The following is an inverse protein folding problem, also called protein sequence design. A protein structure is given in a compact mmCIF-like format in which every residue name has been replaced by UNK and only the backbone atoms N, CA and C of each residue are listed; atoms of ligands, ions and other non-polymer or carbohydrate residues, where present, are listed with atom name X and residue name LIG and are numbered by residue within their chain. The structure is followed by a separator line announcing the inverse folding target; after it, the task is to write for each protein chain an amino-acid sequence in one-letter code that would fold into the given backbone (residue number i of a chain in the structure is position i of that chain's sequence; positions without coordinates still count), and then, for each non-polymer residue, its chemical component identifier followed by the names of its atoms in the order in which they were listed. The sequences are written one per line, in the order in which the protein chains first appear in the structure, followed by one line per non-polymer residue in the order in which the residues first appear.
data_IF_740030709118
#
_entry.id   IF_740030709118
#
_cell.length_a   1.000
_cell.length_b   1.000
_cell.length_c   1.000
_cell.angle_alpha   90.00
_cell.angle_beta   90.00
_cell.angle_gamma   90.00
#
_symmetry.space_group_name_H-M   'P 1'
#
loop_
_entity.id
_entity.type
_entity.pdbx_description
1 polymer ?
#
# COMPACT_ATOMS: atom_id res chain seq x y z
N UNK A 1 -12.61 -2.58 -1.49
CA UNK A 1 -13.04 -2.43 -0.20
C UNK A 1 -12.56 -1.00 0.18
N UNK A 2 -13.88 -0.13 1.19
CA UNK A 2 -13.89 0.94 1.48
C UNK A 2 -14.43 1.42 2.59
N UNK A 3 -13.58 2.36 3.29
CA UNK A 3 -14.19 2.83 4.89
C UNK A 3 -13.90 1.87 5.95
N UNK A 4 -12.85 1.25 5.27
CA UNK A 4 -12.30 0.07 7.07
C UNK A 4 -10.78 0.78 8.07
N UNK A 5 -10.73 0.25 9.24
CA UNK A 5 -9.99 0.56 9.99
C UNK A 5 -9.51 -0.71 10.17
N UNK A 6 -8.10 -0.78 10.33
CA UNK A 6 -6.79 -1.14 10.56
C UNK A 6 -6.02 -1.14 11.83
N UNK A 7 -6.34 -0.77 12.68
CA UNK A 7 -5.47 -0.54 13.98
C UNK A 7 -5.41 -1.61 14.60
N UNK A 8 -4.17 -1.14 15.57
CA UNK A 8 -3.51 -2.26 16.18
C UNK A 8 -2.66 -3.41 16.58
N UNK A 9 -2.48 -3.36 14.97
CA UNK A 9 -2.10 -4.55 14.51
C UNK A 9 -0.22 -4.38 14.87
N UNK A 10 -0.21 -5.43 15.86
CA UNK A 10 1.38 -5.84 16.29
C UNK A 10 2.22 -5.88 15.05
N UNK A 11 3.67 -5.39 15.22
CA UNK A 11 4.83 -5.87 14.43
C UNK A 11 5.37 -7.15 14.60
N UNK A 12 5.62 -7.87 13.59
CA UNK A 12 5.61 -8.85 13.72
C UNK A 12 6.80 -9.32 12.70
N UNK A 13 7.99 -10.04 13.35
CA UNK A 13 9.33 -9.78 12.17
C UNK A 13 9.00 -10.79 11.04
N UNK A 14 8.92 -10.65 10.14
CA UNK A 14 9.59 -11.33 8.63
C UNK A 14 8.41 -10.74 7.89
N UNK A 15 9.09 -11.35 6.36
CA UNK A 15 7.91 -11.05 4.55
C UNK A 15 6.43 -11.82 5.06
N UNK A 16 5.75 -11.50 4.67
CA UNK A 16 3.82 -11.70 4.37
C UNK A 16 3.16 -11.56 5.21
N UNK A 17 3.62 -10.55 6.10
CA UNK A 17 2.13 -9.50 7.01
C UNK A 17 1.99 -8.35 6.15
N UNK A 18 1.99 -7.73 4.87
CA UNK A 18 1.39 -6.75 4.92
C UNK A 18 -0.09 -6.48 5.42
N UNK A 19 -0.67 -5.32 5.24
CA UNK A 19 -1.90 -5.41 5.92
C UNK A 19 -2.97 -5.35 4.72
N UNK A 20 -2.40 -4.78 3.93
CA UNK A 20 -2.99 -4.89 2.26
C UNK A 20 -1.85 -5.32 1.52
N UNK A 21 -2.31 -6.38 0.45
CA UNK A 21 -1.29 -6.87 -0.57
C UNK A 21 -2.14 -6.90 -1.91
N UNK A 22 -2.16 -6.31 -2.69
CA UNK A 22 -2.83 -6.37 -4.24
C UNK A 22 -1.96 -7.64 -4.62
N UNK A 23 -2.69 -8.78 -5.64
CA UNK A 23 -2.10 -9.96 -6.31
C UNK A 23 -2.94 -9.90 -7.48
N UNK A 24 -2.67 -9.86 -8.70
CA UNK A 24 -3.01 -9.95 -10.21
C UNK A 24 -2.20 -9.70 -11.19
N UNK A 25 -2.50 -9.55 -12.39
CA UNK A 25 -1.62 -9.41 -13.44
C UNK A 25 -0.96 -8.29 -13.43
N UNK A 26 0.11 -8.39 -13.60
CA UNK A 26 1.86 -7.33 -13.58
C UNK A 26 2.07 -7.57 -12.43
N UNK A 27 2.43 -8.52 -11.67
CA UNK A 27 3.33 -9.02 -10.58
C UNK A 27 4.23 -9.23 -11.11
N UNK A 28 4.86 -9.50 -12.25
CA UNK A 28 6.38 -9.64 -12.81
C UNK A 28 6.87 -8.20 -13.58
N UNK A 29 5.80 -7.06 -13.61
CA UNK A 29 5.90 -5.73 -14.13
C UNK A 29 5.50 -5.78 -15.63
N UNK A 30 4.83 -7.25 -16.25
CA UNK A 30 4.43 -7.25 -17.69
C UNK A 30 3.75 -6.10 -18.12
N UNK A 31 4.08 -5.43 -19.54
CA UNK A 31 3.24 -4.10 -19.75
C UNK A 31 1.19 -4.90 -20.55
N UNK A 32 0.82 -5.23 -19.59
CA UNK A 32 -0.62 -5.84 -19.89
C UNK A 32 -1.60 -4.71 -19.86
N UNK A 33 -2.77 -4.93 -20.67
CA UNK A 33 -3.79 -4.29 -20.24
C UNK A 33 -4.70 -4.86 -18.90
N UNK A 34 -4.09 -6.14 -18.46
CA UNK A 34 -5.18 -6.65 -17.07
C UNK A 34 -3.71 -6.21 -15.58
N UNK A 35 -4.88 -5.86 -14.70
CA UNK A 35 -4.72 -5.69 -13.24
C UNK A 35 -5.20 -5.54 -12.45
N UNK A 36 -5.45 -5.44 -11.24
CA UNK A 36 -6.29 -5.16 -10.13
C UNK A 36 -7.21 -4.02 -10.74
N UNK A 37 -8.00 -4.14 -11.36
CA UNK A 37 -9.23 -2.80 -11.70
C UNK A 37 -9.60 -2.30 -10.63
N UNK A 38 -9.56 -2.25 -9.03
CA UNK A 38 -10.62 -1.78 -8.06
C UNK A 38 -10.22 -1.40 -7.17
N UNK A 39 -10.92 -0.24 -7.13
CA UNK A 39 -10.53 0.67 -6.00
C UNK A 39 -10.53 0.10 -4.72
N UNK A 40 -9.21 0.65 -3.72
CA UNK A 40 -9.54 0.54 -2.66
C UNK A 40 -8.97 1.84 -1.84
N UNK A 41 -10.05 2.49 -1.12
CA UNK A 41 -10.72 3.94 -1.21
C UNK A 41 -11.25 4.22 0.42
N UNK A 42 -10.37 5.52 1.22
CA UNK A 42 -11.03 6.12 2.51
C UNK A 42 -10.48 5.17 3.75
N UNK A 43 -9.55 4.08 3.48
CA UNK A 43 -9.51 3.45 4.75
C UNK A 43 -8.25 3.94 5.80
N UNK A 44 -8.33 3.78 7.05
CA UNK A 44 -7.52 4.01 7.93
C UNK A 44 -6.28 3.51 8.19
N UNK A 45 -5.17 3.37 8.89
CA UNK A 45 -4.03 2.58 8.86
C UNK A 45 -3.54 3.67 10.17
N UNK A 46 -3.33 3.06 11.21
CA UNK A 46 -3.01 3.37 12.24
C UNK A 46 -2.61 2.13 13.74
N UNK A 47 -1.78 2.53 13.85
CA UNK A 47 -0.62 1.11 14.59
C UNK A 47 -0.54 0.27 13.83
N UNK A 48 -0.65 -0.11 12.23
CA UNK A 48 -0.96 -0.92 11.50
C UNK A 48 0.33 -1.62 10.88
N UNK A 49 1.43 -2.18 12.34
CA UNK A 49 2.66 -2.42 11.62
C UNK A 49 2.93 -3.32 11.25
N UNK A 50 2.14 -4.72 11.30
CA UNK A 50 2.43 -5.69 10.57
C UNK A 50 3.89 -6.09 10.17
N UNK A 51 4.46 -6.54 9.09
CA UNK A 51 6.32 -6.81 9.17
C UNK A 51 7.26 -4.96 8.86
N UNK A 52 6.39 -4.00 9.34
CA UNK A 52 7.27 -3.05 9.56
C UNK A 52 7.74 -2.43 8.20
N UNK A 53 7.74 -2.83 6.75
CA UNK A 53 7.85 -2.71 5.86
C UNK A 53 6.43 -2.07 4.62
N UNK A 54 5.54 -2.80 4.41
CA UNK A 54 4.53 -2.59 3.06
C UNK A 54 3.26 -2.77 3.73
N UNK A 55 2.74 -1.28 3.92
CA UNK A 55 1.64 -1.65 5.21
C UNK A 55 0.20 -1.35 4.01
N UNK A 56 0.58 -1.16 3.00
CA UNK A 56 0.09 -1.08 1.45
C UNK A 56 0.76 -1.85 0.42
N UNK A 57 0.77 -2.75 -0.04
CA UNK A 57 1.68 -3.47 -1.18
C UNK A 57 1.04 -3.70 -2.64
N UNK A 58 1.50 -3.09 -3.28
CA UNK A 58 0.56 -3.13 -4.80
C UNK A 58 1.72 -3.77 -5.15
N UNK A 59 0.88 -5.13 -5.80
CA UNK A 59 2.27 -6.31 -6.51
C UNK A 59 1.34 -6.44 -7.48
N UNK A 60 0.40 -5.14 -8.67
CA UNK A 60 0.09 -6.14 -9.87
C UNK A 60 -0.09 -4.30 -10.46
N UNK A 61 -0.63 -4.51 -11.81
CA UNK A 61 -1.01 -3.30 -12.42
C UNK A 61 -2.12 -2.83 -12.46
N UNK A 62 -2.37 -1.61 -12.86
CA UNK A 62 -3.53 -0.37 -12.65
C UNK A 62 -4.31 -0.46 -11.34
N UNK A 63 -3.84 -0.90 -9.86
CA UNK A 63 -3.98 -0.64 -8.79
C UNK A 63 -4.58 0.50 -8.23
N UNK A 64 -5.85 1.00 -7.98
CA UNK A 64 -6.00 2.32 -7.38
C UNK A 64 -5.89 2.40 -5.77
N UNK A 65 -5.50 3.40 -4.98
CA UNK A 65 -5.21 3.30 -4.10
C UNK A 65 -5.47 5.00 -3.69
N UNK A 66 -6.79 5.05 -3.27
CA UNK A 66 -7.37 6.60 -3.11
C UNK A 66 -7.92 6.78 -1.36
N UNK A 67 -7.25 8.25 -1.27
CA UNK A 67 -7.86 8.85 0.34
C UNK A 67 -7.50 8.00 1.69
N UNK A 68 -6.26 7.17 1.64
CA UNK A 68 -6.05 6.01 2.61
C UNK A 68 -5.43 7.09 3.31
N UNK A 69 -5.34 6.77 4.54
CA UNK A 69 -4.85 7.40 5.35
C UNK A 69 -3.82 6.29 6.48
N UNK A 70 -2.62 6.55 6.49
CA UNK A 70 -1.95 6.00 7.19
C UNK A 70 -0.69 6.59 8.34
N UNK A 71 -1.31 6.02 9.18
CA UNK A 71 -0.98 7.37 10.61
C UNK A 71 -0.21 6.45 12.03
N UNK A 72 0.86 6.52 12.59
CA UNK A 72 1.36 6.28 13.40
C UNK A 72 1.90 4.60 13.24
N UNK A 73 2.28 3.90 12.03
CA UNK A 73 2.53 2.72 11.61
C UNK A 73 4.08 2.67 10.82
N UNK A 74 4.24 1.48 12.03
CA UNK A 74 5.41 1.31 11.43
C UNK A 74 5.47 0.41 9.78
N UNK A 75 6.48 1.32 8.64
CA UNK A 75 6.15 0.98 7.63
C UNK A 75 5.36 1.88 6.60
N UNK A 76 4.41 1.89 5.38
CA UNK A 76 3.81 3.00 4.52
C UNK A 76 2.89 2.10 3.23
N UNK A 77 3.22 2.63 2.27
CA UNK A 77 2.57 2.13 1.28
C UNK A 77 3.48 2.11 0.35
N UNK A 78 3.43 0.98 -0.46
CA UNK A 78 4.73 0.62 -1.52
C UNK A 78 3.82 -0.01 -2.87
N UNK A 79 4.49 0.64 -4.17
CA UNK A 79 4.40 0.19 -5.36
C UNK A 79 5.25 -0.92 -5.06
N UNK A 80 5.22 -2.52 -5.33
CA UNK A 80 6.27 -3.19 -4.91
C UNK A 80 6.06 -3.49 -6.23
N UNK A 81 5.34 -3.75 -6.99
CA UNK A 81 5.48 -4.28 -8.29
C UNK A 81 4.24 -3.90 -9.43
N UNK A 82 4.26 -3.86 -10.55
CA UNK A 82 3.30 -3.60 -11.95
C UNK A 82 3.47 -1.81 -12.14
N UNK A 83 2.61 -1.92 -13.12
CA UNK A 83 2.48 -0.78 -14.01
C UNK A 83 1.42 0.23 -13.83
N UNK A 84 1.36 1.41 -14.40
CA UNK A 84 -0.13 2.14 -14.26
C UNK A 84 -0.82 2.08 -12.93
N UNK A 85 -0.34 2.08 -11.68
CA UNK A 85 -0.75 2.30 -10.41
C UNK A 85 -1.41 3.54 -10.01
N UNK A 86 -2.65 4.05 -9.95
CA UNK A 86 -3.00 4.91 -9.09
C UNK A 86 -3.23 5.65 -7.87
N UNK A 87 -2.25 6.45 -7.53
CA UNK A 87 -2.70 6.82 -5.45
C UNK A 87 -2.66 8.59 -5.65
N UNK A 88 -3.85 8.65 -5.22
CA UNK A 88 -4.18 9.82 -5.27
C UNK A 88 -4.74 10.39 -3.40
N UNK A 89 -4.76 11.42 -3.02
CA UNK A 89 -5.15 12.00 -2.03
C UNK A 89 -4.82 11.10 -0.71
N UNK A 90 -3.84 10.68 -0.29
CA UNK A 90 -3.52 9.78 0.74
C UNK A 90 -2.82 10.51 1.46
N UNK A 91 -2.84 10.35 2.89
CA UNK A 91 -2.66 10.97 4.46
C UNK A 91 -1.26 9.99 4.74
N UNK A 92 -0.11 10.84 5.40
CA UNK A 92 1.23 9.87 5.48
C UNK A 92 1.11 10.66 7.32
N UNK A 93 1.18 10.16 8.38
CA UNK A 93 1.97 10.78 9.68
C UNK A 93 2.03 10.18 10.20
N UNK A 94 3.93 9.94 10.09
CA UNK A 94 4.68 9.23 10.72
C UNK A 94 4.70 9.02 12.14
N UNK A 95 4.42 10.23 12.99
CA UNK A 95 4.28 10.23 14.61
C UNK A 95 4.97 9.50 15.16
N UNK A 96 7.15 10.02 14.69
CA UNK A 96 7.90 9.72 15.33
C UNK A 96 8.08 8.29 15.23
N UNK A 97 7.15 7.31 14.96
CA UNK A 97 7.43 5.85 14.76
C UNK A 97 8.50 5.34 13.68
N UNK A 98 9.55 4.62 14.63
CA UNK A 98 10.66 3.84 13.53
C UNK A 98 10.53 2.83 12.55
N UNK A 99 10.76 3.58 11.66
CA UNK A 99 10.30 2.55 10.28
C UNK A 99 9.00 3.47 9.31
N UNK A 100 8.45 3.86 9.92
CA UNK A 100 7.36 4.58 9.23
C UNK A 100 8.08 5.30 8.04
N UNK A 101 7.19 5.30 6.71
CA UNK A 101 7.70 5.98 5.81
C UNK A 101 6.54 6.24 5.03
N UNK A 102 7.01 7.53 3.99
CA UNK A 102 5.71 7.66 3.08
C UNK A 102 5.63 6.66 1.49
N UNK A 103 5.81 6.77 0.35
CA UNK A 103 5.91 5.85 -0.46
C UNK A 103 7.06 5.64 -0.97
N UNK A 104 7.00 4.09 -1.00
CA UNK A 104 8.30 3.07 -2.12
C UNK A 104 7.86 3.30 -3.15
N UNK A 105 8.72 3.08 -4.24
CA UNK A 105 7.76 3.02 -5.47
C UNK A 105 8.73 2.04 -6.64
N UNK A 106 7.70 1.17 -7.78
CA UNK A 106 8.77 0.68 -8.80
C UNK A 106 7.95 0.39 -9.53
N UNK A 107 8.51 0.08 -10.97
CA UNK A 107 7.77 0.13 -11.72
C UNK A 107 7.57 1.33 -12.59
N UNK A 108 6.69 1.64 -13.56
CA UNK A 108 6.20 2.68 -14.36
C UNK A 108 4.81 3.20 -14.45
N UNK A 109 4.69 4.63 -15.17
CA UNK A 109 3.42 5.30 -15.93
C UNK A 109 2.58 5.19 -14.38
N UNK A 110 3.02 5.78 -13.05
CA UNK A 110 2.30 5.80 -11.75
C UNK A 110 1.86 7.02 -11.93
N UNK A 111 0.52 7.28 -11.57
CA UNK A 111 -0.06 8.67 -11.24
C UNK A 111 -0.11 8.82 -9.54
N UNK A 112 0.07 9.69 -8.71
CA UNK A 112 1.16 9.56 -7.17
C UNK A 112 0.41 10.83 -6.83
#
# INVERSE_FOLDING_TARGET
MQSCAFVNLPYDEGNGREIIRFWSSGKFDEMTNDGALFPIQGNLFEHADGEGTETISLKSNYNQALGNTVRATQGGINIRRGTNNTLKGKIILGEDVPGAHGLRMSGSNHLV
#
